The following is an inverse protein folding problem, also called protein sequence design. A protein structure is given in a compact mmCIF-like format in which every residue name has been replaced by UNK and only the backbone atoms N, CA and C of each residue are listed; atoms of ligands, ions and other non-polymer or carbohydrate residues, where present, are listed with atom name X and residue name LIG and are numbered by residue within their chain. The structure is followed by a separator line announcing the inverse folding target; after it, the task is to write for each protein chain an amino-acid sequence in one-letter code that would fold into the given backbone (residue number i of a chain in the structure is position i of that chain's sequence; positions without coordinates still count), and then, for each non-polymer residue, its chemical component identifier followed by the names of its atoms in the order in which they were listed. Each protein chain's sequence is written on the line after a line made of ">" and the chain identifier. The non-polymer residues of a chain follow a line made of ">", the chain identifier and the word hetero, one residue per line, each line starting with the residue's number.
data_IF_511058494079
#
_entry.id   IF_511058494079
#
_cell.length_a   1.000
_cell.length_b   1.000
_cell.length_c   1.000
_cell.angle_alpha   90.00
_cell.angle_beta   90.00
_cell.angle_gamma   90.00
#
_symmetry.space_group_name_H-M   'P 1'
#
loop_
_entity.id
_entity.type
_entity.pdbx_description
1 polymer ?
#
# COMPACT_ATOMS: atom_id res chain seq x y z
N UNK A 1 -17.73 -14.91 15.82
CA UNK A 1 -17.27 -13.81 14.58
C UNK A 1 -17.88 -12.58 15.17
N UNK A 2 -17.24 -11.09 14.46
CA UNK A 2 -17.44 -10.14 14.72
C UNK A 2 -19.41 -9.87 14.45
N UNK A 3 -19.48 -8.58 14.86
CA UNK A 3 -21.13 -8.37 14.50
C UNK A 3 -21.13 -6.98 13.66
N UNK A 4 -21.03 -6.95 12.42
CA UNK A 4 -21.15 -5.50 12.10
C UNK A 4 -22.29 -4.58 12.07
N UNK A 5 -22.15 -3.44 12.73
CA UNK A 5 -23.20 -2.76 12.79
C UNK A 5 -23.50 -1.91 11.41
N UNK A 6 -22.64 -1.43 10.79
CA UNK A 6 -22.67 -0.18 9.51
C UNK A 6 -22.60 -2.08 8.45
N UNK A 7 -23.60 -2.25 7.70
CA UNK A 7 -23.89 -3.64 6.61
C UNK A 7 -23.77 -2.95 5.51
N UNK A 8 -23.83 -1.92 4.59
CA UNK A 8 -23.45 -1.46 3.55
C UNK A 8 -22.85 0.07 3.81
N UNK A 9 -21.86 0.16 3.48
CA UNK A 9 -20.51 1.14 2.67
C UNK A 9 -20.27 1.70 1.20
N UNK A 10 -20.17 2.77 0.86
CA UNK A 10 -19.66 2.80 -0.10
C UNK A 10 -18.66 4.47 -0.11
N UNK A 11 -17.19 4.63 -0.17
CA UNK A 11 -16.46 5.38 -0.57
C UNK A 11 -17.16 6.98 -1.19
N UNK A 12 -16.58 7.54 -0.58
CA UNK A 12 -16.81 8.99 -1.68
C UNK A 12 -15.31 9.19 -1.99
N UNK A 13 -15.32 9.37 -3.44
CA UNK A 13 -13.78 9.52 -4.32
C UNK A 13 -13.90 10.46 -4.95
N UNK A 14 -14.82 11.42 -4.77
CA UNK A 14 -14.97 12.63 -5.34
C UNK A 14 -15.19 14.26 -4.60
N UNK A 15 -14.18 14.66 -3.76
CA UNK A 15 -12.89 14.22 -3.68
C UNK A 15 -12.63 13.20 -2.82
N UNK A 16 -11.07 12.75 -3.29
CA UNK A 16 -10.79 11.35 -2.06
C UNK A 16 -9.81 12.51 -1.30
N UNK A 17 -10.16 12.60 -0.21
CA UNK A 17 -9.16 13.30 0.75
C UNK A 17 -8.91 12.00 2.22
N UNK A 18 -7.63 11.99 2.29
CA UNK A 18 -6.70 10.76 2.94
C UNK A 18 -6.22 11.29 3.72
N UNK A 19 -6.53 10.32 4.88
CA UNK A 19 -5.61 10.65 6.57
C UNK A 19 -4.82 9.87 6.59
N UNK A 20 -3.33 9.25 6.12
CA UNK A 20 -2.52 8.04 6.31
C UNK A 20 -1.92 8.35 7.75
N UNK A 21 -2.21 7.40 8.45
CA UNK A 21 -1.65 7.07 9.52
C UNK A 21 -0.97 5.51 9.92
N UNK A 22 -0.17 5.64 11.59
CA UNK A 22 -0.16 4.29 11.96
C UNK A 22 -0.48 4.40 12.99
N UNK A 23 -1.28 3.39 13.12
CA UNK A 23 -2.22 2.87 14.57
C UNK A 23 -1.17 3.01 15.68
N UNK A 24 -0.23 2.76 15.62
CA UNK A 24 0.95 2.74 16.93
C UNK A 24 1.46 4.34 17.27
N UNK A 25 1.50 4.80 16.29
CA UNK A 25 1.99 6.18 16.69
C UNK A 25 1.08 7.21 16.39
N UNK A 26 -0.30 7.00 16.39
CA UNK A 26 -1.23 8.08 16.31
C UNK A 26 -1.68 9.25 17.13
N UNK A 27 -0.94 8.87 18.22
CA UNK A 27 -1.42 9.95 19.57
C UNK A 27 -0.05 10.15 20.19
N UNK A 28 -0.37 11.03 21.34
CA UNK A 28 0.54 11.72 22.03
C UNK A 28 1.10 10.72 23.02
N UNK A 29 0.72 10.15 23.75
CA UNK A 29 1.22 8.92 24.49
C UNK A 29 2.38 8.23 24.16
N UNK A 30 3.50 8.23 25.08
CA UNK A 30 4.70 7.76 25.21
C UNK A 30 4.41 5.84 25.01
N UNK A 31 3.49 5.52 24.40
CA UNK A 31 3.46 4.28 24.01
C UNK A 31 3.03 3.86 22.83
N UNK A 32 3.30 2.27 22.39
CA UNK A 32 2.67 2.20 21.40
C UNK A 32 0.73 1.83 21.81
N UNK A 33 -0.20 2.92 20.46
CA UNK A 33 -1.04 2.87 20.58
C UNK A 33 -2.10 1.43 20.04
N UNK A 34 -3.22 1.28 20.27
CA UNK A 34 -4.32 0.33 20.09
C UNK A 34 -5.32 1.11 18.94
N UNK A 35 -5.67 0.05 18.28
CA UNK A 35 -7.49 0.08 17.79
C UNK A 35 -8.14 0.28 18.34
N UNK A 36 -8.08 0.74 19.42
CA UNK A 36 -9.33 0.89 20.38
C UNK A 36 -9.39 2.58 20.40
N UNK A 37 -7.75 2.64 20.98
CA UNK A 37 -7.58 4.07 21.57
C UNK A 37 -6.82 5.06 20.19
N UNK A 38 -6.83 4.25 18.80
CA UNK A 38 -6.87 5.04 17.56
C UNK A 38 -8.28 5.35 17.22
N UNK A 39 -9.33 4.50 17.49
CA UNK A 39 -10.33 4.63 17.54
C UNK A 39 -11.27 5.96 17.92
N UNK A 40 -10.94 6.05 19.45
CA UNK A 40 -11.54 6.52 20.40
C UNK A 40 -10.79 7.93 20.11
N UNK A 41 -9.98 8.19 20.15
CA UNK A 41 -8.78 9.32 19.96
C UNK A 41 -8.62 10.01 18.83
N UNK A 42 -8.27 9.08 17.66
CA UNK A 42 -7.49 9.52 16.63
C UNK A 42 -8.68 10.01 15.54
N UNK A 43 -9.72 8.81 14.98
CA UNK A 43 -10.74 8.82 14.21
C UNK A 43 -11.65 10.50 14.57
N UNK A 44 -12.10 10.24 15.93
CA UNK A 44 -13.23 11.95 16.01
C UNK A 44 -12.42 13.05 15.12
N UNK A 45 -11.01 12.95 15.60
CA UNK A 45 -10.19 14.27 15.01
C UNK A 45 -10.44 14.52 13.39
N UNK A 46 -9.70 12.86 12.63
CA UNK A 46 -10.06 13.15 11.32
C UNK A 46 -10.90 13.05 10.92
N UNK A 47 -12.45 12.79 11.24
CA UNK A 47 -13.68 13.32 11.10
C UNK A 47 -14.04 14.51 11.20
N UNK A 48 -13.29 15.25 12.32
CA UNK A 48 -13.40 16.46 12.37
C UNK A 48 -13.08 18.05 11.34
N UNK A 49 -11.94 16.86 10.89
CA UNK A 49 -10.85 17.92 10.12
C UNK A 49 -11.71 17.27 8.48
N UNK A 50 -12.58 16.97 8.42
CA UNK A 50 -12.73 16.73 7.18
C UNK A 50 -12.48 15.43 6.09
N UNK A 51 -11.29 14.79 6.58
CA UNK A 51 -11.15 13.52 6.03
C UNK A 51 -12.52 12.63 5.25
N UNK A 52 -12.15 12.14 4.61
CA UNK A 52 -13.33 10.73 4.14
C UNK A 52 -12.70 9.30 3.88
N UNK A 53 -11.39 9.52 4.10
CA UNK A 53 -10.45 8.11 3.90
C UNK A 53 -9.38 7.96 4.92
N UNK A 54 -9.55 6.71 5.63
CA UNK A 54 -8.03 6.46 6.49
C UNK A 54 -7.13 5.72 5.69
N UNK A 55 -5.63 6.10 5.71
CA UNK A 55 -5.00 5.33 4.87
C UNK A 55 -4.21 4.65 6.32
N UNK A 56 -4.33 2.93 6.79
CA UNK A 56 -3.79 2.52 7.39
C UNK A 56 -2.21 2.35 7.09
N UNK A 57 -0.76 2.15 8.02
CA UNK A 57 0.04 2.02 7.51
C UNK A 57 -0.27 0.65 7.92
N UNK A 58 0.95 0.18 7.03
CA UNK A 58 0.78 -1.59 6.80
C UNK A 58 0.74 -1.98 8.59
N UNK A 59 -0.41 -3.17 8.73
CA UNK A 59 -0.90 -4.05 10.27
C UNK A 59 -0.89 -5.03 9.48
N UNK A 60 -0.42 -6.03 8.93
CA UNK A 60 0.06 -7.20 8.55
C UNK A 60 1.07 -7.52 10.00
N UNK A 61 0.82 -8.65 10.40
CA UNK A 61 1.44 -9.42 11.92
C UNK A 61 3.11 -9.10 11.17
N UNK A 62 4.13 -8.36 11.89
CA UNK A 62 5.12 -8.56 11.49
C UNK A 62 6.51 -8.15 12.81
N UNK A 63 7.57 -9.47 13.19
CA UNK A 63 8.24 -9.34 14.53
C UNK A 63 8.82 -8.01 15.11
N UNK A 64 9.10 -7.04 14.04
CA UNK A 64 9.80 -6.13 14.44
C UNK A 64 8.96 -4.43 14.00
N UNK A 65 9.04 -3.96 15.33
CA UNK A 65 8.06 -2.42 15.21
C UNK A 65 8.84 -1.52 14.60
N UNK A 66 10.05 -1.31 14.86
CA UNK A 66 10.82 -0.32 13.87
C UNK A 66 10.66 -0.47 12.60
N UNK A 67 10.36 -1.46 11.36
CA UNK A 67 9.74 -1.68 10.66
C UNK A 67 8.52 -1.42 9.96
N UNK A 68 7.96 -0.54 10.85
CA UNK A 68 6.46 0.12 10.70
C UNK A 68 5.24 -1.03 9.94
N UNK A 69 5.79 -2.05 10.34
CA UNK A 69 4.53 -3.14 9.54
C UNK A 69 4.90 -3.50 8.24
N UNK A 70 5.92 -3.09 7.50
CA UNK A 70 6.94 -2.79 6.44
C UNK A 70 7.44 -4.31 6.41
N UNK A 71 7.61 -5.42 7.15
CA UNK A 71 8.72 -6.54 7.48
C UNK A 71 7.21 -7.50 7.61
N UNK A 72 6.73 -7.85 7.06
CA UNK A 72 5.72 -8.66 7.09
C UNK A 72 6.19 -10.47 7.49
N UNK A 73 5.49 -10.62 8.35
CA UNK A 73 5.87 -12.38 8.51
C UNK A 73 4.43 -13.14 8.99
N UNK A 74 3.39 -12.72 8.86
CA UNK A 74 2.05 -13.54 8.37
C UNK A 74 1.16 -12.29 7.95
N UNK A 75 0.83 -13.08 6.64
CA UNK A 75 -0.50 -11.96 5.83
C UNK A 75 -1.53 -12.13 5.66
N UNK A 76 -2.19 -13.49 6.66
CA UNK A 76 -3.32 -13.39 7.24
C UNK A 76 -3.76 -12.93 8.43
N UNK A 77 -2.65 -12.31 9.30
CA UNK A 77 -3.19 -11.50 10.52
C UNK A 77 -2.68 -10.40 10.97
N UNK A 78 -3.64 -9.72 11.46
CA UNK A 78 -3.86 -8.16 12.00
C UNK A 78 -2.35 -8.14 13.01
N UNK A 79 -1.92 -7.27 12.99
CA UNK A 79 -0.95 -7.20 13.85
C UNK A 79 -1.37 -7.34 15.54
N UNK A 80 -1.06 -8.13 16.07
CA UNK A 80 -1.31 -8.17 17.83
C UNK A 80 -0.78 -7.32 18.51
N UNK A 81 0.26 -6.35 18.14
CA UNK A 81 0.90 -5.42 19.26
C UNK A 81 -0.74 -4.09 19.01
N UNK A 82 -0.92 -4.15 18.24
CA UNK A 82 -2.21 -3.02 18.17
C UNK A 82 -3.69 -3.13 18.85
N UNK A 83 -3.42 -4.45 19.46
CA UNK A 83 -4.78 -5.29 20.27
C UNK A 83 -5.20 -6.66 18.90
N UNK A 84 -6.65 -7.08 19.16
CA UNK A 84 -7.27 -7.90 18.61
C UNK A 84 -7.64 -7.99 17.36
N UNK A 85 -8.02 -8.67 16.56
CA UNK A 85 -8.96 -8.68 15.16
C UNK A 85 -10.40 -7.66 15.03
N UNK A 86 -11.15 -8.50 16.47
CA UNK A 86 -11.99 -7.48 16.64
C UNK A 86 -12.32 -6.34 17.11
N UNK A 87 -10.96 -5.81 17.64
CA UNK A 87 -10.74 -4.17 17.61
C UNK A 87 -10.48 -3.28 16.21
N UNK A 88 -9.85 -4.18 15.34
CA UNK A 88 -9.56 -3.49 14.04
C UNK A 88 -11.14 -3.69 13.44
N UNK A 89 -11.58 -4.46 13.49
CA UNK A 89 -13.14 -4.75 12.64
C UNK A 89 -13.53 -3.10 13.57
N UNK A 90 -14.11 -3.75 14.49
CA UNK A 90 -14.21 -2.29 15.66
C UNK A 90 -13.83 -0.82 14.67
N UNK A 91 -13.05 -0.71 14.81
CA UNK A 91 -12.49 0.61 14.27
C UNK A 91 -12.93 0.94 13.16
N UNK A 92 -13.08 -0.15 11.88
CA UNK A 92 -13.13 0.03 10.83
C UNK A 92 -15.06 0.22 10.30
N UNK A 93 -15.28 -0.56 11.37
CA UNK A 93 -17.29 -0.41 10.96
C UNK A 93 -17.45 1.07 11.63
N UNK A 94 -16.83 1.70 12.63
CA UNK A 94 -17.04 2.75 13.33
C UNK A 94 -16.56 3.85 12.33
N UNK A 95 -15.60 4.14 11.66
CA UNK A 95 -15.12 4.63 10.39
C UNK A 95 -16.21 4.61 9.70
N UNK A 96 -16.95 3.67 9.30
CA UNK A 96 -18.06 3.30 7.85
C UNK A 96 -19.23 4.07 8.57
N UNK A 97 -19.93 3.80 9.77
CA UNK A 97 -20.68 4.70 10.40
C UNK A 97 -20.72 6.55 9.87
N UNK A 98 -19.40 6.47 10.14
CA UNK A 98 -19.13 7.88 10.13
C UNK A 98 -18.27 8.58 8.72
N UNK A 99 -19.16 7.83 7.79
CA UNK A 99 -18.43 8.02 6.25
C UNK A 99 -17.23 8.07 5.90
N UNK A 100 -16.12 7.11 6.73
CA UNK A 100 -14.97 7.58 6.37
C UNK A 100 -14.54 5.98 5.62
N UNK A 101 -13.85 5.80 4.34
CA UNK A 101 -13.46 4.70 3.92
C UNK A 101 -11.83 4.32 4.73
N UNK A 102 -11.82 2.94 4.54
CA UNK A 102 -10.64 2.73 4.99
C UNK A 102 -9.74 1.57 4.14
N UNK A 103 -8.71 2.42 4.07
CA UNK A 103 -7.53 1.78 3.19
C UNK A 103 -6.09 1.00 3.83
N UNK A 104 -5.85 0.13 3.38
CA UNK A 104 -4.42 -0.94 3.94
C UNK A 104 -3.64 -0.61 3.05
N UNK A 105 -2.35 0.01 3.66
CA UNK A 105 -1.22 -0.64 2.69
C UNK A 105 -0.69 -1.77 3.17
N UNK A 106 -1.05 -2.71 1.78
CA UNK A 106 -0.78 -4.01 1.57
C UNK A 106 0.62 -4.46 0.70
N UNK A 107 1.61 -4.71 1.59
CA UNK A 107 2.71 -5.10 1.77
C UNK A 107 3.28 -6.49 1.01
N UNK A 108 2.62 -6.42 -0.53
CA UNK A 108 2.82 -7.90 -1.37
C UNK A 108 4.52 -7.42 -2.37
N UNK A 109 4.98 -6.63 -2.27
CA UNK A 109 6.57 -6.26 -2.61
C UNK A 109 7.50 -7.48 -2.07
N UNK A 110 7.47 -7.49 -0.70
CA UNK A 110 8.35 -8.55 0.05
C UNK A 110 7.89 -9.43 1.24
N UNK A 111 9.03 -9.83 1.47
CA UNK A 111 8.44 -10.37 3.13
C UNK A 111 9.44 -10.33 3.99
N UNK A 112 9.98 -10.50 5.14
CA UNK A 112 10.53 -10.58 6.59
C UNK A 112 11.64 -11.71 5.86
N UNK A 113 12.85 -11.80 6.46
CA UNK A 113 13.59 -12.83 6.22
C UNK A 113 13.56 -13.65 7.36
N UNK A 114 13.00 -13.92 8.26
CA UNK A 114 12.45 -14.20 9.98
C UNK A 114 11.85 -15.88 9.29
N UNK A 115 12.76 -16.83 9.34
CA UNK A 115 12.61 -18.15 9.11
C UNK A 115 12.05 -18.56 10.07
N UNK A 116 11.68 -18.32 11.30
CA UNK A 116 11.02 -18.81 12.39
C UNK A 116 9.22 -18.04 12.32
N UNK A 117 9.42 -17.36 12.34
CA UNK A 117 7.89 -16.24 12.15
C UNK A 117 7.05 -16.10 10.96
N UNK A 118 8.28 -15.80 10.02
CA UNK A 118 7.72 -15.23 8.60
C UNK A 118 7.80 -16.72 7.40
N UNK A 119 7.81 -16.37 6.29
CA UNK A 119 7.20 -17.79 5.01
C UNK A 119 9.03 -18.12 4.40
N UNK A 120 10.21 -17.97 5.17
CA UNK A 120 11.29 -17.75 4.67
C UNK A 120 12.11 -19.31 4.60
N UNK A 121 11.58 -20.07 5.25
CA UNK A 121 11.85 -21.52 5.13
C UNK A 121 10.53 -22.27 6.19
N UNK A 122 8.98 -21.92 5.67
CA UNK A 122 8.13 -22.34 6.33
C UNK A 122 8.13 -24.22 6.45
N UNK A 123 8.08 -24.33 5.20
CA UNK A 123 8.21 -25.96 4.56
C UNK A 123 9.02 -26.69 4.56
N UNK A 124 10.56 -26.29 4.67
CA UNK A 124 11.60 -26.53 4.47
C UNK A 124 12.28 -26.26 3.06
N UNK A 125 11.73 -25.70 2.48
CA UNK A 125 11.80 -24.86 1.27
C UNK A 125 12.25 -23.61 1.33
N UNK A 126 13.43 -22.93 1.30
CA UNK A 126 13.18 -21.29 1.40
C UNK A 126 13.16 -20.60 0.35
N UNK A 127 12.67 -21.25 -0.94
CA UNK A 127 11.90 -20.42 -2.32
C UNK A 127 10.73 -21.11 -2.24
N UNK A 128 9.70 -21.72 -0.95
CA UNK A 128 8.24 -22.03 -1.66
C UNK A 128 7.64 -20.66 -2.55
N UNK A 129 7.82 -19.67 -1.34
CA UNK A 129 7.27 -18.33 -2.24
C UNK A 129 7.75 -17.67 -2.98
N UNK A 130 9.36 -17.67 -2.60
CA UNK A 130 10.58 -16.96 -3.03
C UNK A 130 11.32 -16.88 -4.11
N UNK A 131 12.18 -16.05 -4.90
CA UNK A 131 12.69 -16.33 -5.80
C UNK A 131 13.70 -17.32 -5.61
N UNK A 132 14.71 -17.56 -7.03
CA UNK A 132 15.66 -18.19 -6.59
C UNK A 132 17.05 -17.65 -7.06
N UNK A 133 18.34 -17.78 -6.28
CA UNK A 133 19.59 -16.96 -5.98
C UNK A 133 19.45 -15.86 -5.57
N UNK A 134 20.25 -15.54 -6.66
CA UNK A 134 20.94 -14.06 -6.47
C UNK A 134 19.49 -12.87 -6.52
N UNK A 135 17.94 -13.05 -6.87
CA UNK A 135 16.96 -12.47 -6.86
C UNK A 135 16.09 -12.83 -5.56
N UNK A 136 16.35 -13.64 -4.65
CA UNK A 136 15.62 -14.24 -3.29
C UNK A 136 15.51 -12.99 -3.09
N UNK A 137 16.68 -12.48 -2.11
CA UNK A 137 16.53 -11.50 -1.52
C UNK A 137 16.60 -9.57 -2.19
N UNK A 138 16.13 -8.57 -1.43
CA UNK A 138 15.62 -7.57 -1.84
C UNK A 138 17.55 -6.58 -1.82
N UNK A 139 18.14 -6.50 -2.77
CA UNK A 139 19.49 -5.71 -2.40
C UNK A 139 19.59 -4.55 -1.27
N UNK A 140 18.43 -3.79 -0.79
CA UNK A 140 17.91 -2.26 -0.05
C UNK A 140 17.41 -2.54 1.22
N UNK A 141 16.28 -3.53 0.90
CA UNK A 141 15.64 -3.58 2.23
C UNK A 141 15.51 -4.60 3.13
N UNK A 142 16.87 -5.78 2.87
CA UNK A 142 16.76 -6.82 3.78
C UNK A 142 15.55 -7.58 4.14
N UNK A 143 14.91 -8.28 3.09
CA UNK A 143 13.49 -8.73 2.97
C UNK A 143 13.69 -9.60 1.44
N UNK A 144 12.75 -10.57 1.76
CA UNK A 144 12.39 -11.47 0.52
C UNK A 144 12.00 -11.18 -0.87
N UNK A 145 12.34 -11.44 -1.53
CA UNK A 145 10.98 -10.86 -2.65
C UNK A 145 10.59 -12.13 -3.30
N UNK A 146 9.29 -11.87 -3.95
CA UNK A 146 7.91 -12.96 -3.91
C UNK A 146 8.49 -13.57 -5.33
N UNK A 147 8.26 -14.92 -6.02
CA UNK A 147 8.55 -14.98 -6.98
C UNK A 147 7.08 -15.50 -7.38
N UNK A 148 6.44 -14.23 -8.21
CA UNK A 148 5.30 -13.97 -8.92
C UNK A 148 4.82 -15.08 -10.34
N UNK A 149 6.03 -15.40 -10.91
CA UNK A 149 5.84 -16.29 -11.54
C UNK A 149 4.78 -17.91 -11.23
N UNK A 150 4.93 -17.83 -10.29
CA UNK A 150 4.29 -19.30 -9.29
C UNK A 150 2.75 -19.30 -9.29
N UNK A 151 2.39 -20.01 -9.93
CA UNK A 151 0.72 -19.70 -9.24
C UNK A 151 0.17 -19.91 -8.00
N UNK A 152 1.14 -21.13 -6.96
CA UNK A 152 0.52 -20.60 -5.81
C UNK A 152 0.92 -19.66 -4.99
N UNK A 153 1.82 -18.77 -5.43
CA UNK A 153 2.21 -17.42 -5.40
C UNK A 153 1.12 -16.43 -5.13
N UNK A 154 0.62 -16.79 -6.55
CA UNK A 154 -0.39 -15.72 -7.13
C UNK A 154 -1.83 -15.88 -6.29
N UNK A 155 -2.28 -17.29 -6.30
CA UNK A 155 -3.14 -17.61 -5.37
C UNK A 155 -2.60 -17.60 -3.95
N UNK A 156 -2.16 -17.06 -3.35
CA UNK A 156 -1.72 -17.05 -1.67
C UNK A 156 -1.55 -15.39 -1.83
N UNK A 157 -1.17 -14.55 -2.55
CA UNK A 157 -1.43 -12.92 -2.58
C UNK A 157 -2.95 -12.59 -3.28
N UNK A 158 -3.34 -13.14 -4.05
CA UNK A 158 -4.74 -12.73 -4.42
C UNK A 158 -5.62 -12.99 -3.54
N UNK A 159 -5.87 -13.98 -3.09
CA UNK A 159 -6.34 -14.66 -1.81
C UNK A 159 -6.47 -13.74 -0.70
N UNK A 160 -5.24 -13.19 -0.07
CA UNK A 160 -4.68 -11.93 0.90
C UNK A 160 -5.39 -10.66 0.76
N UNK A 161 -5.32 -9.95 -0.92
CA UNK A 161 -6.06 -9.14 -1.06
C UNK A 161 -7.71 -9.09 -0.63
N UNK A 162 -8.46 -10.52 -1.22
CA UNK A 162 -9.57 -10.82 -0.92
C UNK A 162 -10.09 -10.97 0.48
N UNK A 163 -9.19 -11.53 1.57
CA UNK A 163 -9.32 -12.00 2.95
C UNK A 163 -9.43 -10.80 3.18
N UNK A 164 -8.81 -9.57 3.58
CA UNK A 164 -8.81 -8.12 3.61
C UNK A 164 -9.81 -7.19 3.77
N UNK A 165 -10.31 -7.88 2.42
CA UNK A 165 -11.95 -6.81 2.14
C UNK A 165 -12.92 -7.26 2.37
N UNK A 166 -12.75 -8.98 2.89
CA UNK A 166 -14.36 -9.55 2.94
C UNK A 166 -14.32 -10.12 4.24
N UNK A 167 -13.58 -10.24 5.35
CA UNK A 167 -13.03 -10.25 6.61
C UNK A 167 -12.54 -9.08 7.50
N UNK A 168 -12.33 -7.91 7.16
CA UNK A 168 -12.22 -7.10 7.78
C UNK A 168 -12.98 -5.85 7.00
N UNK A 169 -13.36 -5.56 5.80
CA UNK A 169 -14.02 -4.77 5.20
C UNK A 169 -13.49 -3.85 4.77
N UNK A 170 -11.84 -3.38 4.59
CA UNK A 170 -11.02 -2.50 3.67
C UNK A 170 -12.01 -2.57 2.55
N UNK A 171 -12.24 -0.97 2.25
CA UNK A 171 -12.56 -0.50 1.41
C UNK A 171 -11.18 -0.36 0.12
N UNK A 172 -10.69 -1.34 0.40
CA UNK A 172 -9.13 -1.36 -1.00
C UNK A 172 -7.55 -0.99 -0.17
N UNK A 173 -6.53 -0.67 -1.25
CA UNK A 173 -5.31 -1.06 -0.80
C UNK A 173 -4.24 0.46 -1.38
N UNK A 174 -3.29 0.43 -0.45
CA UNK A 174 -2.48 1.31 -0.85
C UNK A 174 -1.06 0.28 -1.25
N UNK A 175 -0.80 -0.29 -2.50
CA UNK A 175 0.23 -1.47 -2.94
C UNK A 175 1.78 -0.51 -2.55
N UNK A 176 2.29 -1.16 -1.58
CA UNK A 176 4.10 -0.33 -1.27
C UNK A 176 4.86 -1.15 -2.10
N UNK A 177 5.95 -0.28 -2.18
CA UNK A 177 6.94 -0.62 -3.40
C UNK A 177 6.57 -0.82 -4.50
N UNK A 178 5.61 -0.75 -5.44
CA UNK A 178 5.29 -0.98 -6.24
C UNK A 178 6.72 -1.16 -7.82
N UNK A 179 7.62 0.02 -6.99
CA UNK A 179 8.70 0.05 -8.50
C UNK A 179 9.34 -1.14 -8.17
N UNK A 180 9.66 -1.47 -6.98
CA UNK A 180 10.80 -2.28 -6.67
C UNK A 180 9.72 -3.94 -7.65
N UNK A 181 8.69 -4.12 -7.42
CA UNK A 181 8.19 -5.28 -8.28
C UNK A 181 7.93 -5.19 -10.05
N UNK A 182 7.88 -3.69 -9.95
CA UNK A 182 7.78 -3.84 -11.48
C UNK A 182 9.53 -3.88 -12.41
N UNK A 183 10.48 -3.99 -11.79
CA UNK A 183 11.58 -3.89 -12.42
C UNK A 183 12.76 -5.04 -11.35
N UNK A 184 13.24 -5.94 -12.63
CA UNK A 184 14.58 -6.47 -12.19
C UNK A 184 15.48 -6.76 -11.26
N UNK A 185 15.65 -4.89 -11.00
CA UNK A 185 16.52 -3.73 -10.45
C UNK A 185 15.84 -3.60 -9.31
N UNK A 186 14.96 -3.74 -9.24
CA UNK A 186 13.48 -2.73 -8.37
C UNK A 186 13.71 -1.65 -8.48
N UNK A 187 14.31 -0.87 -9.62
CA UNK A 187 14.42 0.14 -9.53
C UNK A 187 15.21 1.34 -9.07
N UNK A 188 16.17 0.51 -8.43
CA UNK A 188 17.80 0.80 -8.17
C UNK A 188 18.85 1.23 -9.07
N UNK A 189 19.46 2.27 -8.81
CA UNK A 189 20.43 2.91 -10.05
C UNK A 189 19.62 2.86 -11.54
N UNK A 190 18.73 2.85 -11.64
CA UNK A 190 18.27 3.50 -12.92
C UNK A 190 17.53 4.72 -12.90
N UNK A 191 17.86 5.60 -14.57
CA UNK A 191 17.15 6.73 -14.76
C UNK A 191 15.85 6.30 -15.52
N UNK A 192 14.71 6.69 -15.75
CA UNK A 192 13.77 6.62 -16.68
C UNK A 192 13.18 7.94 -17.12
N UNK A 193 14.07 7.70 -18.39
CA UNK A 193 13.89 9.51 -19.04
C UNK A 193 13.02 9.63 -20.25
N UNK A 194 12.79 8.37 -20.66
CA UNK A 194 11.92 7.80 -21.76
C UNK A 194 11.08 6.79 -21.93
N UNK A 195 10.26 6.16 -23.06
CA UNK A 195 9.38 5.40 -23.04
C UNK A 195 10.32 3.82 -23.41
N UNK A 196 11.32 3.83 -23.89
CA UNK A 196 12.23 2.87 -23.84
C UNK A 196 12.67 2.46 -22.50
N UNK A 197 12.92 3.27 -21.76
CA UNK A 197 13.42 2.55 -20.65
C UNK A 197 12.21 1.71 -19.32
N UNK A 198 11.28 2.11 -19.77
CA UNK A 198 10.16 1.44 -19.63
C UNK A 198 9.85 -0.31 -20.08
N UNK A 199 10.13 0.26 -21.20
CA UNK A 199 10.15 -0.69 -22.08
C UNK A 199 10.98 -1.87 -23.05
N UNK A 200 12.24 -2.07 -22.25
CA UNK A 200 13.70 -2.71 -22.60
C UNK A 200 13.61 -4.07 -22.25
N UNK A 201 12.92 -4.82 -21.14
CA UNK A 201 13.12 -5.90 -21.44
C UNK A 201 13.32 -6.03 -19.89
N UNK A 202 13.77 -5.44 -19.01
CA UNK A 202 14.19 -5.08 -17.55
C UNK A 202 12.91 -5.63 -16.32
N UNK A 203 11.56 -5.12 -17.22
CA UNK A 203 10.11 -5.55 -16.51
C UNK A 203 9.70 -6.91 -16.25
N UNK A 204 9.35 -7.11 -14.90
CA UNK A 204 9.27 -8.43 -14.00
C UNK A 204 7.35 -8.39 -15.04
N UNK A 205 7.41 -8.77 -15.80
CA UNK A 205 5.93 -9.55 -16.19
C UNK A 205 5.45 -10.13 -15.12
N UNK A 206 5.61 -10.75 -14.63
CA UNK A 206 5.04 -11.72 -13.75
C UNK A 206 4.49 -11.02 -12.86
N UNK A 207 5.23 -9.92 -12.16
CA UNK A 207 4.74 -8.80 -11.12
C UNK A 207 3.71 -7.99 -11.89
N UNK A 208 3.87 -7.67 -12.93
CA UNK A 208 3.07 -6.80 -13.65
C UNK A 208 1.76 -7.62 -13.95
N UNK A 209 1.54 -8.82 -14.14
CA UNK A 209 0.64 -9.62 -14.25
C UNK A 209 -0.02 -9.81 -12.75
N UNK A 210 0.72 -10.19 -11.71
CA UNK A 210 0.21 -9.95 -10.47
C UNK A 210 -0.63 -8.89 -10.27
N UNK A 211 -0.10 -7.55 -10.73
CA UNK A 211 -0.56 -6.06 -10.07
C UNK A 211 -1.61 -5.97 -10.98
N UNK A 212 -1.66 -6.64 -12.30
CA UNK A 212 -3.30 -6.56 -12.78
C UNK A 212 -4.57 -7.54 -12.17
N UNK A 213 -3.61 -8.55 -11.95
CA UNK A 213 -4.80 -9.55 -11.56
C UNK A 213 -5.07 -9.18 -10.20
N UNK A 214 -4.58 -8.53 -9.48
CA UNK A 214 -4.68 -7.91 -8.21
C UNK A 214 -6.38 -7.06 -8.14
N UNK A 215 -5.78 -6.12 -9.08
CA UNK A 215 -7.04 -4.93 -9.10
C UNK A 215 -7.83 -5.38 -9.95
N UNK A 216 -8.12 -6.17 -10.85
CA UNK A 216 -8.99 -6.99 -11.52
C UNK A 216 -9.83 -7.66 -10.44
N UNK A 217 -9.47 -8.59 -9.41
CA UNK A 217 -10.32 -9.34 -8.30
C UNK A 217 -10.61 -8.64 -6.91
N UNK A 218 -9.72 -7.44 -6.86
CA UNK A 218 -10.13 -6.05 -5.74
C UNK A 218 -11.97 -5.53 -6.20
N UNK A 219 -11.34 -4.68 -7.84
CA UNK A 219 -12.76 -4.49 -8.01
C UNK A 219 -13.82 -5.48 -8.45
N UNK A 220 -13.18 -6.51 -8.72
CA UNK A 220 -15.03 -7.65 -8.23
C UNK A 220 -15.53 -8.13 -7.19
N UNK A 221 -14.65 -8.00 -6.37
CA UNK A 221 -15.15 -8.05 -5.12
C UNK A 221 -15.67 -7.17 -4.54
N UNK A 222 -15.20 -6.38 -4.87
CA UNK A 222 -15.89 -4.19 -4.42
C UNK A 222 -15.72 -3.45 -5.57
N UNK A 223 -16.94 -3.49 -6.38
CA UNK A 223 -16.66 -2.08 -8.04
C UNK A 223 -16.41 -0.77 -7.81
N UNK A 224 -16.42 -0.58 -5.89
CA UNK A 224 -16.11 0.72 -5.50
C UNK A 224 -14.70 0.75 -4.81
N UNK A 225 -13.82 -0.43 -4.94
CA UNK A 225 -12.70 0.06 -4.18
C UNK A 225 -12.02 0.67 -4.82
N UNK A 226 -10.67 0.84 -3.59
CA UNK A 226 -10.13 2.12 -3.83
C UNK A 226 -8.14 1.30 -4.21
N UNK A 227 -7.79 1.31 -4.88
CA UNK A 227 -6.52 0.81 -5.46
C UNK A 227 -5.30 2.13 -5.80
N UNK A 228 -4.27 2.28 -4.54
CA UNK A 228 -3.36 3.09 -4.98
C UNK A 228 -2.07 2.39 -4.85
N UNK A 229 -1.28 2.78 -6.16
CA UNK A 229 -0.22 2.68 -6.45
C UNK A 229 1.13 3.63 -5.63
N UNK A 230 1.96 2.72 -5.15
CA UNK A 230 3.11 3.83 -4.79
C UNK A 230 4.45 3.25 -5.31
N UNK A 231 4.36 3.75 -6.70
CA UNK A 231 5.25 4.02 -8.15
C UNK A 231 6.05 5.60 -7.92
N UNK A 232 7.16 5.14 -8.37
CA UNK A 232 8.07 6.56 -8.62
C UNK A 232 8.99 6.59 -9.41
N UNK A 233 9.13 5.10 -10.60
CA UNK A 233 9.92 5.35 -12.13
C UNK A 233 8.50 6.18 -12.61
N UNK A 234 7.50 5.97 -12.83
CA UNK A 234 6.65 6.66 -13.70
C UNK A 234 5.98 5.91 -14.95
N UNK A 235 6.11 4.73 -14.49
CA UNK A 235 5.73 3.11 -15.54
C UNK A 235 4.53 4.03 -15.88
N UNK A 236 4.36 4.05 -17.38
CA UNK A 236 2.78 4.39 -17.96
C UNK A 236 1.92 3.76 -17.62
N UNK A 237 0.69 3.58 -17.49
CA UNK A 237 -0.30 2.70 -17.71
C UNK A 237 -0.83 2.72 -16.58
N UNK A 238 0.10 3.03 -15.47
CA UNK A 238 0.10 2.19 -14.31
C UNK A 238 -1.68 2.20 -13.81
N UNK A 239 -2.02 3.37 -13.90
CA UNK A 239 -3.71 4.11 -12.73
C UNK A 239 -3.94 4.52 -14.64
N UNK A 240 -4.34 3.74 -15.58
CA UNK A 240 -4.77 3.30 -16.76
C UNK A 240 -6.26 2.44 -16.31
N UNK A 241 -7.38 2.70 -16.86
CA UNK A 241 -7.99 1.43 -17.00
C UNK A 241 -7.62 0.14 -17.77
N UNK A 242 -8.34 -0.78 -17.66
CA UNK A 242 -8.21 -2.18 -18.59
C UNK A 242 -8.06 -2.13 -19.85
N UNK A 243 -9.86 -1.32 -19.95
CA UNK A 243 -9.48 -0.98 -21.81
C UNK A 243 -8.72 -0.01 -22.31
N UNK A 244 -8.15 0.77 -21.15
CA UNK A 244 -7.14 1.50 -22.58
C UNK A 244 -5.80 1.06 -22.27
N UNK A 245 -5.36 -0.18 -21.78
CA UNK A 245 -4.51 -1.00 -21.90
C UNK A 245 -3.58 -0.61 -20.72
N UNK A 246 -3.89 -0.17 -19.66
CA UNK A 246 -3.61 0.22 -18.04
C UNK A 246 -3.47 -1.07 -16.88
N UNK A 247 -2.90 -0.84 -15.97
CA UNK A 247 -2.96 -2.32 -14.94
C UNK A 247 -4.29 -1.89 -14.48
N UNK A 248 -4.61 -1.12 -14.07
CA UNK A 248 -6.30 -0.95 -13.55
C UNK A 248 -5.86 -0.41 -12.08
N UNK A 249 -4.85 0.08 -11.66
CA UNK A 249 -5.01 0.97 -10.31
C UNK A 249 -5.66 2.36 -10.49
N UNK A 250 -6.26 2.60 -9.18
CA UNK A 250 -7.33 4.13 -9.45
C UNK A 250 -6.60 5.10 -9.28
N UNK A 251 -5.34 4.96 -8.54
CA UNK A 251 -4.21 6.06 -8.35
C UNK A 251 -3.23 5.73 -8.52
N UNK A 252 -2.31 6.56 -8.28
CA UNK A 252 -0.67 6.63 -8.26
C UNK A 252 -0.52 7.78 -7.48
N UNK A 253 0.82 7.25 -6.51
CA UNK A 253 1.04 8.50 -5.49
C UNK A 253 1.82 8.92 -6.12
N UNK A 254 1.60 10.58 -5.67
CA UNK A 254 2.13 11.59 -6.47
C UNK A 254 3.94 12.03 -5.71
N UNK A 255 4.85 11.52 -5.61
CA UNK A 255 5.72 11.22 -4.88
C UNK A 255 6.67 12.43 -4.60
N UNK A 256 6.78 12.97 -5.83
CA UNK A 256 7.50 14.51 -6.02
C UNK A 256 7.21 15.40 -5.63
N UNK A 257 5.42 15.61 -5.21
CA UNK A 257 5.32 16.76 -4.37
C UNK A 257 5.52 16.59 -3.15
N UNK A 258 5.47 15.73 -1.90
CA UNK A 258 5.69 16.09 -0.99
C UNK A 258 7.77 16.27 -0.82
N UNK A 259 8.24 15.19 -1.77
CA UNK A 259 9.77 15.66 -1.81
C UNK A 259 10.34 17.06 -2.36
N UNK A 260 9.32 17.80 -3.22
CA UNK A 260 10.02 18.97 -3.48
C UNK A 260 9.83 20.18 -1.94
N UNK A 261 8.40 19.67 -1.38
CA UNK A 261 7.96 20.51 -0.38
C UNK A 261 8.93 20.49 0.82
N UNK A 262 9.34 19.39 1.06
CA UNK A 262 10.25 19.19 2.33
C UNK A 262 11.34 19.74 1.61
N UNK A 263 12.40 19.54 0.50
CA UNK A 263 13.34 20.41 0.07
C UNK A 263 13.30 21.69 0.24
N UNK A 264 12.36 22.08 -0.61
CA UNK A 264 12.07 23.50 -0.55
C UNK A 264 12.12 24.02 0.67
N UNK A 265 11.34 23.79 1.80
CA UNK A 265 11.66 23.98 3.14
C UNK A 265 12.59 24.03 3.91
N UNK A 266 13.01 22.87 3.93
CA UNK A 266 14.60 22.65 4.58
C UNK A 266 15.81 23.35 3.73
N UNK A 267 15.89 23.71 2.30
CA UNK A 267 16.69 24.29 1.45
C UNK A 267 16.72 25.56 1.59
N UNK A 268 15.54 26.14 1.28
CA UNK A 268 15.41 27.95 1.16
C UNK A 268 14.65 28.54 1.73
N UNK A 269 15.35 29.65 1.68
CA UNK A 269 14.84 30.79 2.18
C UNK A 269 13.14 31.29 1.98
N UNK A 270 12.52 31.91 2.44
CA UNK A 270 10.98 31.96 1.82
C UNK A 270 10.86 32.93 1.14
N UNK A 271 11.95 33.86 0.79
CA UNK A 271 12.10 34.64 -0.36
C UNK A 271 12.26 33.94 -1.71
N UNK A 272 12.82 33.39 -1.43
CA UNK A 272 13.14 32.49 -2.67
C UNK A 272 12.39 31.43 -3.29
N UNK A 273 11.53 30.94 -2.16
CA UNK A 273 10.38 30.47 -2.83
C UNK A 273 9.56 30.81 -4.27
N UNK A 274 9.63 29.70 -4.89
CA UNK A 274 8.23 30.01 -6.51
C UNK A 274 7.43 29.19 -6.73
N UNK A 275 6.49 30.13 -6.53
CA UNK A 275 5.08 29.55 -6.52
C UNK A 275 4.89 28.97 -7.85
N UNK A 276 5.21 29.03 -9.29
CA UNK A 276 5.51 29.16 -9.89
C UNK A 276 5.48 27.49 -10.60
N UNK A 277 6.50 27.31 -9.90
CA UNK A 277 6.93 25.85 -9.67
C UNK A 277 6.37 24.98 -8.43
N UNK A 278 6.01 25.41 -7.59
CA UNK A 278 4.77 24.89 -6.52
C UNK A 278 3.58 24.26 -7.56
N UNK A 279 3.39 25.27 -8.35
CA UNK A 279 1.91 24.93 -9.16
C UNK A 279 2.42 23.89 -9.86
N UNK A 280 3.72 23.99 -10.40
CA UNK A 280 3.80 23.09 -11.51
C UNK A 280 3.38 21.49 -11.17
N UNK A 281 4.04 21.31 -9.70
CA UNK A 281 4.66 20.20 -8.84
C UNK A 281 3.37 19.09 -8.80
N UNK A 282 2.22 20.34 -8.14
CA UNK A 282 0.68 19.78 -8.25
C UNK A 282 0.34 19.62 -9.46
N UNK A 283 0.24 20.21 -10.32
CA UNK A 283 -1.15 20.21 -11.87
C UNK A 283 0.08 19.69 -12.65
N UNK A 284 1.62 19.13 -12.66
CA UNK A 284 2.25 18.35 -13.80
C UNK A 284 1.76 16.95 -13.75
N UNK A 285 0.46 16.41 -14.74
CA UNK A 285 0.24 14.98 -14.34
C UNK A 285 -0.11 14.50 -15.81
N UNK A 286 0.17 13.71 -16.07
CA UNK A 286 -0.55 12.50 -17.39
C UNK A 286 -1.70 12.94 -17.48
N UNK A 287 -2.57 13.21 -18.56
CA UNK A 287 -3.70 13.34 -18.79
C UNK A 287 -5.12 12.27 -18.46
N UNK A 288 -4.18 11.09 -18.80
CA UNK A 288 -5.09 9.77 -18.38
C UNK A 288 -4.97 8.98 -16.96
N UNK A 289 -4.25 9.48 -16.23
CA UNK A 289 -3.98 8.80 -15.22
C UNK A 289 -4.22 9.78 -13.78
N UNK A 290 -4.54 8.84 -12.48
CA UNK A 290 -4.77 10.02 -11.41
C UNK A 290 -4.30 10.10 -10.28
#
# INVERSE_FOLDING_TARGET
>A
AYQWKTKKFKPTTNPLLIYECHVGMGQDAEKVGSYDEFRTNVLPRVIKDGYNCIQIMAIQEHPYYGSFGYHVSNFFAASSRFGTPEQLKALIDEAHANGIACIMDIVHSHAVKNEMEGLGNLAGDPCQYFNQGDRREHPAWDSLCFDYGKNEVLHFLLSNCKYWMEEYHFDGFRFDGVTSMLYYSHGLGEAFCGYGDYFNGHQDDNAICYLTLANQLIHEVNKNAITIAEEVSGMPGLAAPFKDGGYGFDYRMAMNVPDYWIKTIKELKDEDWKPSSMFWEVTNRREDEK
#
